data_IF_242657464592
#
_entry.id   IF_242657464592
#
_cell.length_a   1.000
_cell.length_b   1.000
_cell.length_c   1.000
_cell.angle_alpha   90.00
_cell.angle_beta   90.00
_cell.angle_gamma   90.00
#
_symmetry.space_group_name_H-M   'P 1'
#
loop_
_entity.id
_entity.type
_entity.pdbx_description
1 polymer ?
#
# COMPACT_ATOMS: atom_id res chain seq x y z
N UNK A 1 28.85 -24.78 0.77
CA UNK A 1 28.72 -23.32 1.48
C UNK A 1 27.42 -22.67 1.35
N UNK A 2 27.01 -22.11 2.59
CA UNK A 2 25.62 -21.85 2.58
C UNK A 2 25.92 -20.20 2.53
N UNK A 3 25.37 -19.54 1.36
CA UNK A 3 25.11 -17.85 1.52
C UNK A 3 23.50 -17.57 2.31
N UNK A 4 22.72 -18.38 2.19
CA UNK A 4 21.54 -18.22 2.57
C UNK A 4 21.82 -17.58 4.32
N UNK A 5 21.96 -17.93 5.09
CA UNK A 5 21.96 -17.82 6.50
C UNK A 5 22.08 -16.39 7.21
N UNK A 6 23.35 -15.60 6.35
CA UNK A 6 24.12 -14.68 6.29
C UNK A 6 22.95 -12.99 6.34
N UNK A 7 21.83 -13.22 5.56
CA UNK A 7 20.87 -12.11 5.25
C UNK A 7 19.69 -11.68 6.07
N UNK A 8 19.08 -12.97 7.42
CA UNK A 8 18.24 -12.95 7.78
C UNK A 8 18.57 -11.79 9.49
N UNK A 9 19.56 -11.85 9.95
CA UNK A 9 20.21 -11.11 10.73
C UNK A 9 20.00 -9.74 10.98
N UNK A 10 20.03 -8.92 9.99
CA UNK A 10 20.18 -7.28 9.61
C UNK A 10 18.73 -6.92 9.69
N UNK A 11 17.45 -7.39 9.19
CA UNK A 11 16.12 -6.95 9.18
C UNK A 11 15.23 -6.98 10.62
N UNK A 12 15.35 -7.39 11.86
CA UNK A 12 15.09 -7.79 12.90
C UNK A 12 14.86 -6.38 13.95
N UNK A 13 15.60 -5.24 13.44
CA UNK A 13 15.29 -4.64 14.34
C UNK A 13 14.11 -3.51 14.82
N UNK A 14 13.22 -3.95 13.14
CA UNK A 14 12.21 -2.96 13.18
C UNK A 14 11.05 -3.12 12.59
N UNK A 15 9.81 -3.13 13.52
CA UNK A 15 8.59 -3.55 13.02
C UNK A 15 8.23 -2.84 11.59
N UNK A 16 7.08 -3.19 10.70
CA UNK A 16 6.32 -2.53 9.80
C UNK A 16 5.42 -1.55 10.62
N UNK A 17 5.41 -1.97 11.89
CA UNK A 17 4.03 -1.50 12.84
C UNK A 17 4.97 0.14 13.23
N UNK A 18 6.28 -0.08 13.72
CA UNK A 18 7.04 0.54 15.21
C UNK A 18 7.97 1.95 14.17
N UNK A 19 7.78 2.29 13.00
CA UNK A 19 8.52 3.05 12.13
C UNK A 19 7.96 4.46 12.14
N UNK A 20 7.97 5.00 13.50
CA UNK A 20 8.27 6.75 13.41
C UNK A 20 8.86 7.44 12.11
N UNK A 21 8.93 7.20 11.55
CA UNK A 21 9.70 7.52 10.15
C UNK A 21 9.44 9.40 9.46
N UNK A 22 9.92 10.32 10.96
CA UNK A 22 10.39 11.33 10.61
C UNK A 22 9.45 12.75 9.91
N UNK A 23 8.43 13.05 10.60
CA UNK A 23 7.80 14.09 9.75
C UNK A 23 7.80 15.16 11.17
N UNK A 24 9.04 15.58 11.59
CA UNK A 24 9.22 16.87 13.04
C UNK A 24 8.03 17.75 11.86
N UNK A 25 6.54 17.88 12.18
CA UNK A 25 5.87 18.42 12.23
C UNK A 25 6.14 19.68 13.17
N UNK A 26 6.00 20.63 12.50
CA UNK A 26 6.42 22.35 13.91
C UNK A 26 5.80 22.06 15.03
N UNK A 27 6.35 21.60 15.93
CA UNK A 27 6.20 21.48 17.44
C UNK A 27 4.80 22.55 18.16
N UNK A 28 3.90 22.00 18.11
CA UNK A 28 2.73 22.77 18.26
C UNK A 28 2.78 22.66 19.81
N UNK A 29 3.47 23.84 20.58
CA UNK A 29 3.78 23.90 21.70
C UNK A 29 2.02 24.13 22.32
N UNK A 30 1.19 23.02 22.89
CA UNK A 30 0.15 22.94 23.92
C UNK A 30 -0.93 21.88 23.35
N UNK A 31 0.19 21.07 23.92
CA UNK A 31 -0.80 19.40 23.83
C UNK A 31 -0.81 18.81 25.44
N UNK A 32 -1.70 19.29 25.73
CA UNK A 32 -2.00 18.03 27.30
C UNK A 32 -1.31 16.96 27.15
N UNK A 33 -0.78 16.05 28.10
CA UNK A 33 0.20 15.15 28.32
C UNK A 33 -1.02 14.20 27.90
N UNK A 34 -0.79 13.37 27.02
CA UNK A 34 -1.68 12.04 26.11
C UNK A 34 -1.35 10.77 27.00
N UNK A 35 -2.52 10.21 26.77
CA UNK A 35 -2.44 8.86 27.69
C UNK A 35 -2.31 7.87 26.56
N UNK A 36 -1.07 7.45 26.68
CA UNK A 36 -0.51 6.25 25.63
C UNK A 36 -1.24 4.92 25.76
N UNK A 37 -1.82 4.69 24.53
CA UNK A 37 -2.17 3.42 24.19
C UNK A 37 -2.25 2.89 23.20
N UNK A 38 -1.11 1.85 23.01
CA UNK A 38 -0.52 0.79 22.34
C UNK A 38 -1.69 -0.19 21.13
N UNK A 39 -1.61 0.41 19.87
CA UNK A 39 -1.89 -0.50 19.16
C UNK A 39 -1.28 -1.48 19.52
N UNK A 40 -1.95 -2.78 19.19
CA UNK A 40 -1.45 -4.32 19.57
C UNK A 40 -0.49 -4.38 18.34
N UNK A 41 0.43 -4.41 18.47
CA UNK A 41 1.61 -5.05 17.45
C UNK A 41 1.44 -6.32 17.12
N UNK A 42 1.06 -6.53 15.91
CA UNK A 42 0.70 -8.16 15.47
C UNK A 42 1.86 -8.75 15.28
N UNK A 43 2.50 -9.22 16.14
CA UNK A 43 3.71 -10.37 15.49
C UNK A 43 3.68 -12.06 15.24
N UNK A 44 4.67 -12.27 15.40
CA UNK A 44 5.23 -13.86 15.33
C UNK A 44 4.40 -14.93 15.59
N UNK A 45 4.45 -14.36 17.43
CA UNK A 45 3.78 -14.96 18.88
C UNK A 45 2.30 -15.02 18.53
N UNK A 46 1.78 -14.10 18.10
CA UNK A 46 0.25 -13.93 17.64
C UNK A 46 -0.42 -15.09 16.48
N UNK A 47 0.56 -15.81 16.19
CA UNK A 47 0.24 -17.15 15.27
C UNK A 47 0.53 -18.66 15.94
N UNK A 48 0.01 -19.29 15.15
CA UNK A 48 0.69 -20.63 15.26
C UNK A 48 2.10 -21.48 14.32
N UNK A 49 2.72 -21.80 15.07
CA UNK A 49 3.93 -22.00 14.14
C UNK A 49 3.96 -21.87 12.71
N UNK A 50 2.84 -22.59 11.75
CA UNK A 50 2.89 -22.74 10.22
C UNK A 50 2.43 -21.21 9.60
N UNK A 51 1.24 -20.54 10.63
CA UNK A 51 0.51 -19.41 9.89
C UNK A 51 2.31 -17.76 10.24
N UNK A 52 3.00 -18.63 11.30
CA UNK A 52 4.37 -17.44 11.75
C UNK A 52 5.48 -17.49 10.21
N UNK A 53 5.42 -19.30 9.67
CA UNK A 53 5.90 -19.15 8.19
C UNK A 53 5.38 -18.18 7.26
N UNK A 54 4.34 -18.30 7.00
CA UNK A 54 3.57 -17.53 6.12
C UNK A 54 3.53 -15.99 6.47
N UNK A 55 3.17 -15.37 7.92
CA UNK A 55 3.49 -14.06 8.18
C UNK A 55 4.88 -13.72 7.72
N UNK A 56 5.74 -14.31 7.95
CA UNK A 56 7.35 -14.08 7.22
C UNK A 56 7.35 -13.73 6.07
N UNK A 57 6.51 -14.93 4.99
CA UNK A 57 6.64 -14.22 3.78
C UNK A 57 6.18 -13.35 3.20
N UNK A 58 4.75 -13.45 4.06
CA UNK A 58 3.82 -11.87 3.91
C UNK A 58 4.93 -10.24 3.58
N UNK A 59 5.31 -10.53 5.25
CA UNK A 59 6.16 -9.26 5.79
C UNK A 59 7.03 -9.06 4.89
N UNK A 60 7.93 -9.94 4.82
CA UNK A 60 9.29 -9.72 3.71
C UNK A 60 8.84 -9.02 2.34
N UNK A 61 7.84 -9.88 1.66
CA UNK A 61 7.31 -9.46 0.35
C UNK A 61 7.16 -7.88 0.43
N UNK A 62 5.89 -7.25 1.76
CA UNK A 62 5.88 -6.19 1.54
C UNK A 62 6.69 -5.56 2.07
N UNK A 63 7.81 -5.48 2.96
CA UNK A 63 8.88 -4.60 3.25
C UNK A 63 9.75 -4.77 1.75
N UNK A 64 9.99 -5.45 0.89
CA UNK A 64 10.77 -5.60 -0.32
C UNK A 64 10.15 -4.50 -1.18
N UNK A 65 8.47 -4.64 -1.48
CA UNK A 65 7.83 -4.09 -2.31
C UNK A 65 8.15 -2.00 -1.94
N UNK A 66 8.12 -2.10 -0.30
CA UNK A 66 7.92 -0.72 -0.10
C UNK A 66 9.53 -0.19 0.54
N UNK A 67 10.19 -0.80 1.01
CA UNK A 67 11.34 -0.36 1.07
C UNK A 67 12.19 0.65 -0.33
N UNK A 68 12.75 1.81 0.57
CA UNK A 68 13.17 3.18 -0.59
C UNK A 68 14.63 2.49 -1.24
N UNK A 69 15.38 1.45 -0.12
CA UNK A 69 16.42 0.89 -0.57
C UNK A 69 16.37 -0.56 -1.55
N UNK A 70 15.12 -0.92 -1.96
CA UNK A 70 15.29 -1.90 -2.60
C UNK A 70 15.44 -1.46 -3.96
N UNK A 71 16.20 -2.53 -4.76
CA UNK A 71 16.75 -2.70 -6.10
C UNK A 71 15.19 -2.87 -6.94
N UNK A 72 15.24 -1.96 -7.96
CA UNK A 72 13.61 -2.30 -8.91
C UNK A 72 13.63 -3.51 -9.26
N UNK A 73 14.16 -4.71 -9.36
CA UNK A 73 14.19 -5.80 -9.55
C UNK A 73 13.50 -6.76 -8.69
N UNK A 74 14.21 -6.56 -7.53
CA UNK A 74 13.43 -6.92 -6.07
C UNK A 74 11.87 -6.60 -5.67
N UNK A 75 12.00 -4.92 -6.13
CA UNK A 75 11.14 -4.97 -5.87
C UNK A 75 9.83 -4.96 -6.78
N UNK A 76 9.95 -5.59 -8.45
CA UNK A 76 8.93 -5.74 -9.09
C UNK A 76 8.61 -7.48 -8.48
N UNK A 77 9.65 -7.95 -8.10
CA UNK A 77 9.54 -9.93 -8.15
C UNK A 77 8.08 -9.34 -7.00
N UNK A 78 8.41 -8.29 -5.93
CA UNK A 78 7.35 -8.57 -4.84
C UNK A 78 6.65 -8.03 -4.88
N UNK A 79 6.29 -7.63 -5.98
CA UNK A 79 4.79 -6.60 -6.23
C UNK A 79 4.11 -7.35 -7.25
N UNK A 80 4.83 -8.20 -8.23
CA UNK A 80 3.99 -9.33 -8.67
C UNK A 80 3.96 -10.59 -7.96
N UNK A 81 4.42 -10.58 -6.87
CA UNK A 81 3.78 -11.48 -6.29
C UNK A 81 2.27 -10.96 -5.55
N UNK A 82 2.71 -10.00 -5.01
CA UNK A 82 1.19 -9.04 -4.27
C UNK A 82 -0.22 -8.87 -4.81
N UNK A 83 0.19 -8.91 -6.16
CA UNK A 83 -0.55 -8.20 -7.47
C UNK A 83 -1.22 -9.18 -8.53
N UNK A 84 -0.11 -10.10 -8.96
CA UNK A 84 -0.39 -11.44 -9.74
C UNK A 84 -1.07 -12.39 -9.26
N UNK A 85 -2.27 -12.85 -9.33
CA UNK A 85 -2.99 -13.94 -9.24
C UNK A 85 -2.12 -15.13 -9.23
N UNK A 86 -1.99 -15.80 -8.45
CA UNK A 86 -1.29 -17.24 -8.88
C UNK A 86 0.31 -16.90 -8.88
N UNK A 87 0.78 -16.32 -8.81
CA UNK A 87 2.02 -16.03 -8.56
C UNK A 87 2.96 -16.60 -7.20
N UNK A 88 3.76 -17.43 -7.64
CA UNK A 88 4.28 -18.32 -6.44
C UNK A 88 5.62 -17.86 -5.97
N UNK A 89 5.70 -17.90 -4.61
CA UNK A 89 6.99 -17.98 -4.13
C UNK A 89 8.38 -18.82 -4.53
N UNK A 90 9.36 -19.03 -3.76
CA UNK A 90 9.96 -20.04 -3.54
C UNK A 90 9.73 -21.50 -3.02
N UNK A 91 8.63 -21.28 -2.36
CA UNK A 91 7.88 -22.18 -1.18
C UNK A 91 6.53 -22.62 -1.97
N UNK A 92 6.59 -22.08 -3.36
CA UNK A 92 4.88 -22.66 -3.98
C UNK A 92 3.72 -21.93 -3.53
N UNK A 93 4.15 -20.90 -2.50
CA UNK A 93 3.13 -19.99 -1.74
C UNK A 93 2.58 -18.78 -2.04
N UNK A 94 1.22 -18.72 -3.06
CA UNK A 94 0.82 -17.81 -3.22
C UNK A 94 0.24 -17.16 -2.91
N UNK A 95 0.33 -15.86 -2.82
CA UNK A 95 -0.07 -14.29 -1.92
C UNK A 95 -1.35 -14.27 -1.52
N UNK A 96 -2.88 -14.82 -2.29
CA UNK A 96 -3.88 -15.07 -1.78
C UNK A 96 -4.44 -16.40 -0.75
N UNK A 97 -3.34 -17.27 -1.08
CA UNK A 97 -3.55 -18.50 -0.29
C UNK A 97 -2.82 -18.02 1.18
N UNK A 98 -1.29 -16.79 1.11
CA UNK A 98 -0.73 -16.21 2.03
C UNK A 98 -2.00 -15.75 2.75
N UNK A 99 -2.88 -14.49 2.71
CA UNK A 99 -3.94 -14.23 3.46
C UNK A 99 -4.92 -14.65 3.93
N UNK A 100 -4.95 -15.64 2.69
CA UNK A 100 -6.97 -16.54 3.66
C UNK A 100 -6.04 -17.01 4.54
N UNK A 101 -4.83 -17.74 4.70
CA UNK A 101 -3.98 -18.39 6.12
C UNK A 101 -3.92 -17.63 7.24
N UNK A 102 -3.69 -16.42 6.65
CA UNK A 102 -3.46 -15.38 7.92
C UNK A 102 -5.11 -14.70 8.09
N UNK A 103 -6.34 -14.96 7.54
CA UNK A 103 -7.71 -14.32 7.70
C UNK A 103 -7.97 -13.26 7.44
N UNK A 104 -6.30 -12.97 6.65
CA UNK A 104 -6.45 -11.18 5.79
C UNK A 104 -7.08 -11.23 4.43
N UNK A 105 -7.73 -10.07 4.21
CA UNK A 105 -8.49 -10.17 2.77
C UNK A 105 -7.06 -9.54 2.16
N UNK A 106 -7.05 -9.97 0.93
CA UNK A 106 -6.58 -9.55 -0.52
C UNK A 106 -6.14 -7.96 -0.57
N UNK A 107 -7.16 -7.32 -0.97
CA UNK A 107 -7.68 -6.31 -1.56
C UNK A 107 -7.34 -5.58 -0.25
N UNK A 108 -7.33 -5.45 0.66
CA UNK A 108 -7.06 -4.58 1.75
C UNK A 108 -5.19 -4.33 1.94
N UNK A 109 -4.76 -5.63 1.84
CA UNK A 109 -3.46 -5.74 1.50
C UNK A 109 -2.71 -4.93 0.57
N UNK A 110 -3.23 -5.46 -0.81
CA UNK A 110 -3.03 -4.23 -1.89
C UNK A 110 -3.30 -3.35 -1.33
N UNK A 111 -4.15 -2.53 -1.08
CA UNK A 111 -4.36 -1.15 -0.98
C UNK A 111 -3.72 -0.62 -0.23
N UNK A 112 -3.35 -1.34 1.25
CA UNK A 112 -1.99 -0.52 2.42
C UNK A 112 -0.75 -0.85 1.22
N UNK A 113 -0.59 -1.54 0.56
CA UNK A 113 0.47 -1.27 -0.11
C UNK A 113 0.61 -0.26 -0.83
N UNK A 114 -0.10 0.13 -1.95
CA UNK A 114 -0.45 1.57 -2.59
C UNK A 114 -0.19 2.71 -1.60
N UNK A 115 -0.87 2.75 -0.48
CA UNK A 115 -0.44 3.59 0.29
C UNK A 115 0.71 3.40 1.10
N UNK A 116 1.48 2.71 1.28
CA UNK A 116 2.69 2.13 2.02
C UNK A 116 3.72 3.00 0.77
N UNK A 117 3.22 2.89 -0.39
CA UNK A 117 4.40 3.27 -1.60
C UNK A 117 3.96 5.05 -1.58
N UNK A 118 2.93 5.51 -1.48
CA UNK A 118 2.77 6.81 -1.10
C UNK A 118 3.32 7.17 0.21
N UNK A 119 3.58 6.52 1.31
CA UNK A 119 4.14 7.08 2.07
C UNK A 119 5.33 7.58 2.27
N UNK A 120 6.08 6.56 1.44
CA UNK A 120 7.52 6.38 1.02
C UNK A 120 7.86 6.90 0.19
N UNK A 121 7.13 7.84 -0.25
CA UNK A 121 6.91 8.43 -1.54
C UNK A 121 7.87 7.89 -3.00
N UNK A 122 7.54 6.47 -3.18
CA UNK A 122 8.17 5.69 -4.08
C UNK A 122 6.98 5.53 -5.35
N UNK A 123 7.90 6.01 -6.36
CA UNK A 123 6.91 5.73 -7.14
C UNK A 123 7.44 4.68 -8.00
N UNK A 124 6.37 4.14 -8.74
CA UNK A 124 6.76 2.71 -9.76
C UNK A 124 7.69 3.57 -10.85
N UNK A 125 8.45 2.45 -11.63
CA UNK A 125 9.13 3.08 -12.50
C UNK A 125 8.29 2.47 -14.30
N UNK A 126 7.65 1.82 -14.13
CA UNK A 126 6.38 1.08 -15.05
C UNK A 126 4.97 0.64 -14.48
N UNK A 127 4.61 0.18 -14.92
CA UNK A 127 2.96 -0.30 -14.37
C UNK A 127 3.15 -1.70 -14.38
N UNK A 128 2.73 -1.88 -13.29
CA UNK A 128 2.35 -3.37 -12.84
C UNK A 128 1.81 -3.87 -14.09
N UNK A 129 2.25 -5.17 -13.76
CA UNK A 129 1.52 -6.52 -15.04
C UNK A 129 0.11 -6.21 -15.93
N UNK A 130 -0.33 -6.97 -16.68
CA UNK A 130 -1.39 -6.49 -17.21
C UNK A 130 -2.31 -7.58 -16.44
N UNK A 131 -1.83 -8.78 -16.18
CA UNK A 131 -2.62 -9.84 -15.44
C UNK A 131 -3.08 -9.24 -13.68
N UNK A 132 -2.52 -7.93 -13.16
CA UNK A 132 -3.01 -7.56 -11.97
C UNK A 132 -4.30 -7.40 -11.46
N UNK A 133 -4.71 -8.20 -10.02
CA UNK A 133 -5.97 -8.17 -9.45
C UNK A 133 -6.37 -6.80 -9.70
N UNK A 134 -7.75 -6.72 -10.07
CA UNK A 134 -8.92 -5.28 -10.48
C UNK A 134 -8.62 -4.92 -8.96
N UNK A 135 -8.91 -3.61 -9.75
CA UNK A 135 -9.27 -2.50 -8.58
C UNK A 135 -10.12 -2.94 -7.78
N UNK A 136 -10.14 -2.91 -6.66
CA UNK A 136 -11.23 -3.31 -5.59
C UNK A 136 -12.98 -2.22 -5.89
N UNK A 137 -14.11 -3.29 -5.58
CA UNK A 137 -15.62 -2.23 -6.22
C UNK A 137 -15.59 -1.04 -5.16
N UNK A 138 -15.29 -1.18 -3.93
CA UNK A 138 -15.33 -0.22 -2.82
C UNK A 138 -14.78 1.58 -3.51
N UNK A 139 -13.51 0.92 -4.21
CA UNK A 139 -12.55 2.04 -4.53
C UNK A 139 -13.42 2.47 -6.30
N UNK A 140 -13.99 1.56 -6.85
CA UNK A 140 -14.90 2.24 -7.72
C UNK A 140 -15.91 3.11 -7.44
N UNK A 141 -16.87 2.31 -6.68
CA UNK A 141 -17.98 3.13 -6.49
C UNK A 141 -17.73 4.38 -5.57
N UNK A 142 -16.58 4.76 -4.65
CA UNK A 142 -16.15 5.72 -4.09
C UNK A 142 -15.87 6.95 -5.56
N UNK A 143 -15.14 6.30 -6.41
CA UNK A 143 -14.83 7.55 -7.89
C UNK A 143 -16.12 7.58 -8.24
N UNK A 144 -16.77 6.45 -8.62
CA UNK A 144 -17.94 7.14 -9.20
C UNK A 144 -18.76 8.21 -8.70
N UNK A 145 -18.86 8.07 -7.02
CA UNK A 145 -19.81 9.15 -6.03
C UNK A 145 -18.93 10.66 -6.80
N UNK A 146 -17.18 10.89 -6.18
CA UNK A 146 -16.58 11.41 -6.77
C UNK A 146 -16.48 12.25 -7.93
N UNK A 147 -16.78 11.66 -8.77
CA UNK A 147 -16.10 12.03 -10.33
C UNK A 147 -16.69 11.39 -11.60
N UNK A 148 -17.69 10.22 -11.22
CA UNK A 148 -18.76 9.43 -12.14
C UNK A 148 -17.71 8.50 -12.95
N UNK A 149 -17.42 7.97 -14.02
CA UNK A 149 -17.26 7.17 -14.67
C UNK A 149 -15.52 7.83 -15.25
N UNK A 150 -15.40 9.05 -15.30
CA UNK A 150 -13.60 9.40 -15.18
C UNK A 150 -13.33 9.57 -14.24
N UNK A 151 -13.67 9.24 -12.89
CA UNK A 151 -13.10 9.14 -12.25
C UNK A 151 -13.03 7.88 -11.50
N UNK A 152 -13.44 6.85 -12.20
CA UNK A 152 -13.17 5.57 -12.22
C UNK A 152 -11.92 4.88 -13.14
N UNK A 153 -12.40 5.84 -14.12
CA UNK A 153 -11.08 5.69 -14.99
C UNK A 153 -9.38 6.03 -14.89
N UNK A 154 -9.66 7.21 -14.35
CA UNK A 154 -8.02 7.60 -13.33
C UNK A 154 -8.00 6.69 -12.55
N UNK A 155 -8.47 6.60 -11.32
CA UNK A 155 -8.37 5.54 -10.12
C UNK A 155 -7.55 3.76 -10.56
N UNK A 156 -8.36 3.52 -11.65
CA UNK A 156 -7.80 2.11 -12.54
C UNK A 156 -6.50 2.60 -12.75
N UNK A 157 -6.31 3.52 -13.25
CA UNK A 157 -4.88 3.79 -13.91
C UNK A 157 -4.04 3.92 -13.42
N UNK A 158 -4.09 4.43 -11.55
CA UNK A 158 -3.42 4.81 -10.63
C UNK A 158 -3.50 3.38 -10.11
N UNK A 159 -4.14 2.57 -10.22
CA UNK A 159 -4.10 1.03 -9.18
C UNK A 159 -3.14 0.51 -10.31
N UNK A 160 -3.10 0.24 -11.50
CA UNK A 160 -2.13 -0.09 -12.03
C UNK A 160 -0.43 0.14 -12.09
N UNK A 161 -0.80 1.45 -12.11
CA UNK A 161 0.64 2.44 -11.94
C UNK A 161 0.49 3.29 -10.73
N UNK A 162 0.83 2.64 -9.44
CA UNK A 162 0.97 3.15 -8.34
C UNK A 162 2.25 4.47 -8.16
N UNK A 163 2.21 5.74 -8.12
CA UNK A 163 2.84 6.86 -8.08
C UNK A 163 3.18 7.23 -10.21
N UNK A 164 2.42 7.04 -10.61
CA UNK A 164 2.09 7.54 -12.28
C UNK A 164 2.21 9.46 -11.75
N UNK A 165 3.21 9.94 -13.20
CA UNK A 165 3.49 11.26 -13.39
C UNK A 165 2.07 11.58 -13.59
N UNK A 166 1.46 12.52 -13.31
CA UNK A 166 0.23 13.33 -13.85
C UNK A 166 0.20 13.33 -15.51
N UNK A 167 1.39 13.96 -15.96
CA UNK A 167 1.58 14.17 -17.53
C UNK A 167 1.19 12.96 -18.16
N UNK A 168 1.80 11.79 -17.71
CA UNK A 168 1.47 10.54 -18.18
C UNK A 168 -0.12 9.57 -17.56
N UNK A 169 -0.33 10.03 -16.79
CA UNK A 169 -1.71 9.64 -16.59
C UNK A 169 -3.00 10.64 -17.29
N UNK A 170 -2.53 11.92 -17.37
CA UNK A 170 -3.43 12.58 -18.39
C UNK A 170 -3.38 11.98 -19.96
N UNK A 171 -2.39 11.51 -19.99
CA UNK A 171 -2.18 10.97 -21.58
C UNK A 171 -2.97 9.59 -21.86
N UNK A 172 -2.57 8.92 -20.36
CA UNK A 172 -2.98 7.14 -20.72
C UNK A 172 -4.71 7.56 -20.56
N UNK A 173 -5.21 8.34 -19.53
CA UNK A 173 -6.80 8.33 -19.48
C UNK A 173 -7.44 8.64 -20.67
N UNK A 174 -7.07 9.75 -21.58
CA UNK A 174 -7.35 10.22 -22.82
C UNK A 174 -8.68 11.42 -22.08
N UNK A 175 -8.41 11.67 -20.80
CA UNK A 175 -9.78 12.64 -20.22
C UNK A 175 -8.87 13.68 -20.17
N UNK A 176 -9.94 14.91 -21.57
CA UNK A 176 -9.53 16.08 -21.59
C UNK A 176 -9.37 17.08 -19.92
N UNK A 177 -9.83 16.39 -18.93
CA UNK A 177 -10.68 17.55 -17.76
C UNK A 177 -9.63 16.93 -17.04
N UNK A 178 -8.52 15.30 -16.99
CA UNK A 178 -8.32 14.92 -15.64
C UNK A 178 -7.87 15.17 -14.56
N UNK A 179 -6.84 16.65 -14.55
CA UNK A 179 -6.59 17.47 -13.80
C UNK A 179 -7.85 17.63 -12.65
N UNK A 180 -9.00 17.79 -13.20
CA UNK A 180 -10.46 18.36 -12.13
C UNK A 180 -11.08 17.56 -11.53
N UNK A 181 -10.90 16.09 -12.52
CA UNK A 181 -11.29 14.95 -12.12
C UNK A 181 -10.34 14.31 -10.83
N UNK A 182 -9.02 14.61 -11.15
CA UNK A 182 -7.82 14.11 -10.07
C UNK A 182 -8.42 14.54 -8.81
N UNK A 183 -8.38 16.29 -9.08
CA UNK A 183 -8.88 17.00 -7.68
C UNK A 183 -9.91 16.74 -7.04
N UNK A 184 -11.00 16.17 -7.67
CA UNK A 184 -12.46 15.63 -6.99
C UNK A 184 -12.34 14.37 -6.07
N UNK A 185 -11.10 13.57 -6.61
CA UNK A 185 -10.85 12.50 -6.47
C UNK A 185 -9.60 12.59 -5.36
N UNK A 186 -8.72 13.55 -4.65
CA UNK A 186 -8.41 13.89 -3.85
C UNK A 186 -8.84 14.72 -2.77
N UNK A 187 -9.70 15.41 -2.76
CA UNK A 187 -11.24 16.30 -2.10
C UNK A 187 -11.47 14.97 -1.30
N UNK A 188 -11.73 14.15 -2.30
CA UNK A 188 -12.77 12.68 -1.48
C UNK A 188 -11.68 11.68 -0.56
N UNK A 189 -10.38 11.73 -0.97
CA UNK A 189 -9.08 11.35 -0.28
C UNK A 189 -9.17 9.76 -1.12
N UNK A 190 -8.92 9.70 -2.28
CA UNK A 190 -9.01 8.11 -2.95
C UNK A 190 -7.86 8.40 -3.40
N UNK A 191 -7.41 9.58 -4.05
CA UNK A 191 -5.80 9.44 -4.53
C UNK A 191 -4.84 10.82 -4.03
N UNK A 192 -4.22 10.63 -3.72
CA UNK A 192 -2.75 11.90 -3.11
C UNK A 192 -1.99 11.78 -4.06
N UNK A 193 -1.31 13.65 -4.13
CA UNK A 193 -0.10 13.76 -4.89
C UNK A 193 0.89 14.14 -4.13
N UNK A 194 2.14 13.20 -4.87
CA UNK A 194 3.37 13.42 -3.69
C UNK A 194 4.36 13.74 -5.04
N UNK A 195 5.25 14.69 -4.60
CA UNK A 195 6.41 14.77 -5.46
C UNK A 195 6.26 15.04 -7.04
N UNK A 196 5.24 15.27 -7.67
CA UNK A 196 4.85 15.06 -9.22
C UNK A 196 4.32 13.65 -9.72
N UNK A 197 3.93 12.93 -8.47
CA UNK A 197 3.21 11.87 -8.87
C UNK A 197 2.28 11.32 -8.13
N UNK A 198 1.18 10.85 -9.10
CA UNK A 198 -0.47 10.27 -8.21
C UNK A 198 -0.33 8.79 -7.60
N UNK A 199 -0.62 8.85 -6.69
CA UNK A 199 -1.06 8.06 -5.99
C UNK A 199 -2.12 7.29 -5.32
N UNK A 200 -2.51 5.87 -5.24
CA UNK A 200 -3.86 5.94 -4.88
C UNK A 200 -3.80 5.74 -3.10
N UNK A 201 -4.18 6.56 -2.28
CA UNK A 201 -4.54 6.50 -0.63
C UNK A 201 -5.14 5.73 -0.31
N UNK A 202 -6.66 5.69 -1.07
CA UNK A 202 -7.50 5.28 -0.67
C UNK A 202 -8.15 6.33 0.56
N UNK A 203 -9.43 6.13 1.38
CA UNK A 203 -9.62 7.24 2.44
C UNK A 203 -8.49 7.26 3.52
N UNK A 204 -7.65 8.21 3.57
CA UNK A 204 -6.64 8.57 4.51
C UNK A 204 -6.99 8.85 5.58
N UNK A 205 -6.17 8.66 6.07
CA UNK A 205 -6.28 8.96 7.72
C UNK A 205 -6.62 10.79 8.48
N UNK A 206 -6.27 11.03 7.53
CA UNK A 206 -6.20 12.59 7.41
C UNK A 206 -7.40 13.46 6.73
N UNK A 207 -8.77 13.69 7.98
CA UNK A 207 -9.50 14.58 7.95
C UNK A 207 -10.25 15.08 9.44
N UNK A 208 -9.71 14.48 10.45
CA UNK A 208 -9.67 14.23 12.11
C UNK A 208 -9.24 13.16 12.76
N UNK A 209 -8.14 13.62 13.83
CA UNK A 209 -7.70 12.88 14.75
C UNK A 209 -8.71 11.74 15.31
N UNK A 210 -8.27 10.36 14.49
CA UNK A 210 -8.98 9.29 15.14
C UNK A 210 -8.02 8.27 15.11
N UNK A 211 -7.57 8.24 16.35
CA UNK A 211 -6.82 7.19 17.48
C UNK A 211 -7.47 5.38 17.10
N UNK A 212 -8.60 5.51 15.91
CA UNK A 212 -8.94 4.06 15.90
C UNK A 212 -9.03 3.96 14.27
N UNK A 213 -7.88 4.33 13.47
CA UNK A 213 -8.16 3.84 11.78
C UNK A 213 -7.62 2.51 11.98
N UNK A 214 -8.23 1.78 11.25
CA UNK A 214 -8.29 -0.04 10.43
C UNK A 214 -8.34 0.26 9.13
N UNK A 215 -7.75 -0.24 8.53
CA UNK A 215 -7.48 -0.10 6.54
C UNK A 215 -8.66 -1.41 6.17
N UNK A 216 -9.12 -2.50 7.52
CA UNK A 216 -9.95 -3.25 7.06
C UNK A 216 -11.45 -1.78 7.25
N UNK A 217 -11.35 -1.18 7.76
CA UNK A 217 -12.25 -0.12 7.98
C UNK A 217 -12.32 0.64 6.97
N UNK A 218 -11.21 1.15 6.19
CA UNK A 218 -11.64 1.93 4.99
C UNK A 218 -12.02 1.23 3.62
N UNK A 219 -12.30 -0.33 3.44
CA UNK A 219 -13.09 -0.94 2.99
C UNK A 219 -14.50 -0.85 3.48
N UNK A 220 -15.24 0.01 4.36
CA UNK A 220 -16.70 -0.32 4.92
C UNK A 220 -16.92 1.31 4.85
#
# INVERSE_FOLDING_TARGET
MDCSQEIEDDLDGISPFDLNWGIELPRQEDASPEPEYDVPRVDEDDYSEEEAQIFKIVKTKMRLACNVNTTWSRRKKALDWCFVRGEQDSNGVDFNTACLALGARPEVMQARLHHQLYQAGIPLREPLPLWIDMLPEQYESEAIMAAWEDGVALVREVWRWPGIPMEVLEEKSGLPNAFEVMQKLEKAGLLAWRFGYVFLTGRGPDRGRRRNFSWSKSFF
#
